data_IF_590995177776
#
_entry.id   IF_590995177776
#
_cell.length_a   1.000
_cell.length_b   1.000
_cell.length_c   1.000
_cell.angle_alpha   90.00
_cell.angle_beta   90.00
_cell.angle_gamma   90.00
#
_symmetry.space_group_name_H-M   'P 1'
#
loop_
_entity.id
_entity.type
_entity.pdbx_description
1 polymer ?
#
# COMPACT_ATOMS: atom_id res chain seq x y z
N UNK A 1 15.47 10.32 -18.16
CA UNK A 1 15.98 10.01 -16.40
C UNK A 1 17.15 9.58 -16.06
N UNK A 2 18.00 10.40 -15.32
CA UNK A 2 19.26 10.30 -14.68
C UNK A 2 19.40 10.71 -12.86
N UNK A 3 18.90 10.18 -12.61
CA UNK A 3 18.84 10.23 -10.89
C UNK A 3 18.22 8.58 -10.24
N UNK A 4 18.19 8.90 -8.69
CA UNK A 4 17.93 8.26 -7.74
C UNK A 4 16.70 7.31 -8.10
N UNK A 5 16.79 6.36 -8.19
CA UNK A 5 15.47 5.29 -8.41
C UNK A 5 15.60 4.03 -7.01
N UNK A 6 14.40 3.78 -6.64
CA UNK A 6 14.42 2.74 -5.57
C UNK A 6 12.66 2.26 -5.77
N UNK A 7 12.77 0.89 -5.04
CA UNK A 7 11.73 -0.12 -4.94
C UNK A 7 10.83 -0.49 -4.01
N UNK A 8 10.90 0.69 -2.54
CA UNK A 8 11.07 -0.31 -1.27
C UNK A 8 9.95 -1.37 -1.06
N UNK A 9 10.10 -2.36 -0.45
CA UNK A 9 9.10 -3.35 -0.23
C UNK A 9 8.81 -3.32 0.88
N UNK A 10 8.04 -3.08 1.77
CA UNK A 10 7.43 -2.52 3.74
C UNK A 10 6.22 -3.25 3.36
N UNK A 11 5.13 -4.11 2.93
CA UNK A 11 4.10 -4.12 2.81
C UNK A 11 3.27 -3.26 2.65
N UNK A 12 2.23 -3.06 3.53
CA UNK A 12 0.96 -2.06 3.62
C UNK A 12 1.83 -0.29 3.81
N UNK A 13 3.19 -0.46 3.79
CA UNK A 13 3.87 0.84 4.00
C UNK A 13 4.25 1.18 2.70
N UNK A 14 4.66 0.44 2.49
CA UNK A 14 5.49 0.23 0.81
C UNK A 14 5.53 2.06 0.16
N UNK A 15 4.16 2.33 0.17
CA UNK A 15 3.96 3.35 -0.70
C UNK A 15 4.34 4.71 0.61
N UNK A 16 3.84 4.85 1.15
CA UNK A 16 4.35 5.61 2.05
C UNK A 16 6.40 6.03 2.46
N UNK A 17 6.67 4.97 2.51
CA UNK A 17 8.23 4.53 2.51
C UNK A 17 8.71 5.34 1.54
N UNK A 18 7.90 4.98 0.25
CA UNK A 18 8.48 5.60 -0.66
C UNK A 18 8.52 6.89 -0.90
N UNK A 19 7.28 7.53 -0.30
CA UNK A 19 7.29 9.10 -0.42
C UNK A 19 8.21 9.60 1.00
N UNK A 20 8.63 8.88 1.61
CA UNK A 20 9.29 9.75 2.84
C UNK A 20 10.68 9.75 2.50
N UNK A 21 11.33 9.05 1.47
CA UNK A 21 12.55 8.11 0.66
C UNK A 21 12.70 9.47 -0.19
N UNK A 22 11.65 9.85 -1.08
CA UNK A 22 11.81 11.15 -2.10
C UNK A 22 11.85 12.38 -1.35
N UNK A 23 11.11 12.16 -0.32
CA UNK A 23 11.24 13.44 0.77
C UNK A 23 12.42 13.98 1.23
N UNK A 24 12.74 12.94 1.84
CA UNK A 24 14.61 13.00 2.14
C UNK A 24 15.70 13.54 1.45
N UNK A 25 15.74 13.02 0.12
CA UNK A 25 16.40 13.20 -1.15
C UNK A 25 16.20 14.57 -1.43
N UNK A 26 14.78 15.24 -1.09
CA UNK A 26 14.54 16.36 -2.01
C UNK A 26 15.37 17.41 -0.74
N UNK A 27 15.17 16.80 0.30
CA UNK A 27 15.41 17.88 1.26
C UNK A 27 16.97 17.67 1.73
N UNK A 28 17.73 16.55 1.83
CA UNK A 28 19.59 16.52 1.55
C UNK A 28 19.87 17.18 0.10
N UNK A 29 19.35 17.81 -0.49
CA UNK A 29 19.62 18.44 -1.76
C UNK A 29 19.95 17.82 -3.24
N UNK A 30 19.29 16.00 -2.94
CA UNK A 30 20.38 15.16 -3.95
C UNK A 30 19.35 15.16 -5.18
N UNK A 31 17.86 15.67 -5.04
CA UNK A 31 17.04 15.75 -5.95
C UNK A 31 16.11 16.55 -6.07
N UNK A 32 15.62 18.12 -7.24
CA UNK A 32 15.09 18.77 -7.17
C UNK A 32 13.63 18.09 -7.31
N UNK A 33 13.21 17.00 -7.75
CA UNK A 33 11.79 16.60 -8.50
C UNK A 33 11.96 15.00 -7.77
N UNK A 34 11.02 14.65 -7.64
CA UNK A 34 10.79 12.97 -7.61
C UNK A 34 9.48 12.54 -7.63
N UNK A 35 8.94 11.48 -8.48
CA UNK A 35 8.22 10.60 -8.50
C UNK A 35 8.08 9.56 -7.68
N UNK A 36 7.02 9.23 -6.97
CA UNK A 36 6.91 8.86 -5.71
C UNK A 36 5.53 8.16 -5.72
N UNK A 37 5.86 7.49 -5.00
CA UNK A 37 4.31 6.39 -4.39
C UNK A 37 4.28 5.07 -4.41
N UNK A 38 3.04 4.18 -4.56
CA UNK A 38 3.14 2.62 -4.91
C UNK A 38 2.27 2.25 -5.58
N UNK A 39 1.78 1.31 -5.78
CA UNK A 39 1.05 0.50 -6.64
C UNK A 39 0.79 -0.97 -6.53
N UNK A 40 -0.25 -1.44 -6.60
CA UNK A 40 -0.89 -2.59 -6.19
C UNK A 40 -1.79 -3.52 -6.95
N UNK A 41 -1.32 -4.72 -7.66
CA UNK A 41 -2.69 -5.29 -8.43
C UNK A 41 -2.99 -6.68 -7.28
N UNK A 42 -3.14 -7.20 -6.61
CA UNK A 42 -3.31 -8.46 -5.56
C UNK A 42 -4.44 -8.76 -5.73
N UNK A 43 -5.45 -8.12 -6.28
CA UNK A 43 -7.20 -8.57 -6.75
C UNK A 43 -6.61 -9.37 -7.53
N UNK A 44 -6.28 -10.97 -7.03
CA UNK A 44 -6.47 -11.94 -7.76
C UNK A 44 -6.72 -13.32 -6.90
N UNK A 45 -7.34 -14.83 -7.50
CA UNK A 45 -8.17 -15.38 -6.94
C UNK A 45 -6.83 -15.77 -5.53
N UNK A 46 -5.63 -16.37 -6.00
CA UNK A 46 -3.94 -16.79 -5.03
C UNK A 46 -4.23 -15.75 -3.75
N UNK A 47 -3.75 -14.27 -4.23
CA UNK A 47 -3.50 -13.09 -3.20
C UNK A 47 -5.33 -13.33 -2.29
N UNK A 48 -6.47 -13.24 -2.82
CA UNK A 48 -7.65 -13.71 -1.79
C UNK A 48 -7.86 -14.70 -0.98
N UNK A 49 -6.96 -16.01 -1.52
CA UNK A 49 -7.33 -17.11 -1.04
C UNK A 49 -6.00 -17.24 0.05
N UNK A 50 -4.76 -16.56 0.26
CA UNK A 50 -4.02 -16.34 1.41
C UNK A 50 -4.33 -15.47 2.22
N UNK A 51 -4.44 -13.96 2.13
CA UNK A 51 -5.38 -13.07 2.88
C UNK A 51 -6.57 -13.67 3.57
N UNK A 52 -7.20 -14.63 2.92
CA UNK A 52 -8.30 -15.52 3.74
C UNK A 52 -7.64 -16.10 4.67
N UNK A 53 -6.73 -16.98 4.11
CA UNK A 53 -5.97 -18.11 5.18
C UNK A 53 -5.44 -17.36 6.57
N UNK A 54 -4.73 -15.78 5.89
CA UNK A 54 -4.19 -15.25 7.27
C UNK A 54 -5.18 -14.33 7.85
N UNK A 55 -6.40 -14.71 7.74
CA UNK A 55 -7.54 -14.58 8.13
C UNK A 55 -7.63 -12.43 8.47
N UNK A 56 -6.81 -11.93 7.22
CA UNK A 56 -6.83 -10.80 7.59
C UNK A 56 -7.95 -9.99 6.65
N UNK A 57 -8.79 -10.74 6.05
CA UNK A 57 -10.05 -10.09 5.39
C UNK A 57 -11.26 -10.02 5.93
N UNK A 58 -12.27 -9.33 5.56
CA UNK A 58 -13.83 -9.73 6.30
C UNK A 58 -14.49 -10.59 5.85
N UNK A 59 -15.29 -11.28 6.38
CA UNK A 59 -15.84 -12.41 5.91
C UNK A 59 -17.05 -12.53 6.11
N UNK A 60 -17.83 -11.74 6.95
CA UNK A 60 -19.25 -11.64 7.42
C UNK A 60 -20.12 -10.57 6.48
N UNK A 61 -19.62 -10.24 5.13
CA UNK A 61 -20.11 -8.89 4.69
C UNK A 61 -20.63 -9.50 3.01
N UNK A 62 -20.37 -10.58 2.75
CA UNK A 62 -20.09 -11.08 1.24
C UNK A 62 -21.66 -10.56 0.31
N UNK A 63 -22.76 -10.17 1.78
CA UNK A 63 -23.76 -10.14 1.00
C UNK A 63 -24.19 -8.47 0.79
N UNK A 64 -23.70 -7.66 1.21
CA UNK A 64 -23.64 -6.40 1.64
C UNK A 64 -21.79 -5.77 1.26
N UNK A 65 -21.08 -5.86 0.38
CA UNK A 65 -19.91 -5.69 0.22
C UNK A 65 -19.42 -4.26 0.49
N UNK A 66 -20.88 -2.67 0.30
CA UNK A 66 -20.25 -1.79 0.51
C UNK A 66 -19.91 -1.41 1.98
N UNK A 67 -20.72 -2.18 3.12
CA UNK A 67 -20.67 -1.95 4.39
C UNK A 67 -19.24 -3.20 5.25
N UNK A 68 -18.03 -3.78 4.60
CA UNK A 68 -17.62 -4.57 4.72
C UNK A 68 -16.45 -3.45 5.28
N UNK A 69 -15.77 -2.47 4.91
CA UNK A 69 -14.50 -1.95 5.86
C UNK A 69 -15.41 -0.73 6.58
N UNK A 70 -14.67 -0.62 8.05
CA UNK A 70 -15.15 -0.30 8.94
C UNK A 70 -14.57 -0.52 10.34
N UNK A 71 -13.68 0.41 9.59
CA UNK A 71 -12.39 1.04 10.42
C UNK A 71 -13.06 1.60 12.19
N UNK A 72 -12.94 1.10 13.42
CA UNK A 72 -13.00 1.70 14.81
C UNK A 72 -14.79 1.36 15.07
N UNK A 73 -15.20 0.58 14.60
CA UNK A 73 -16.38 0.03 14.20
C UNK A 73 -17.22 -0.59 15.37
N UNK A 74 -17.81 -0.33 16.82
CA UNK A 74 -18.06 -1.09 17.88
C UNK A 74 -19.27 -2.05 17.80
N UNK A 75 -19.64 -2.27 16.68
CA UNK A 75 -21.48 -3.07 16.49
C UNK A 75 -21.50 -4.00 17.16
#
# INVERSE_FOLDING_TARGET
FKGHIGAPVTACAAGIQAIGDAARIIRADEADIAVCGGTEACMNTVSLGGFAAARSLSTSFNHRPDQASRPFDVS
#
